data_IF_484326102695
#
_entry.id   IF_484326102695
#
_cell.length_a   1.000
_cell.length_b   1.000
_cell.length_c   1.000
_cell.angle_alpha   90.00
_cell.angle_beta   90.00
_cell.angle_gamma   90.00
#
_symmetry.space_group_name_H-M   'P 1'
#
loop_
_entity.id
_entity.type
_entity.pdbx_description
1 polymer ?
#
# COMPACT_ATOMS: atom_id res chain seq x y z
N UNK A 1 30.21 8.91 10.58
CA UNK A 1 28.96 9.26 10.41
C UNK A 1 28.28 8.43 10.75
N UNK A 2 27.00 8.74 11.51
CA UNK A 2 26.73 7.34 12.81
C UNK A 2 25.60 6.38 12.19
N UNK A 3 25.52 5.29 11.81
CA UNK A 3 24.77 4.49 11.13
C UNK A 3 23.04 4.89 11.43
N UNK A 4 22.62 5.23 12.79
CA UNK A 4 21.56 5.69 13.14
C UNK A 4 21.15 6.98 12.33
N UNK A 5 22.33 7.95 12.07
CA UNK A 5 21.36 8.99 11.61
C UNK A 5 21.26 8.62 9.63
N UNK A 6 21.27 7.55 9.22
CA UNK A 6 21.80 7.07 7.86
C UNK A 6 20.17 6.32 7.72
N UNK A 7 19.91 5.55 9.29
CA UNK A 7 18.45 4.63 9.21
C UNK A 7 17.52 5.70 8.63
N UNK A 8 17.87 6.92 10.07
CA UNK A 8 16.52 7.73 10.32
C UNK A 8 16.01 8.35 8.52
N UNK A 9 17.32 9.06 7.66
CA UNK A 9 17.02 9.77 6.69
C UNK A 9 16.66 8.45 5.45
N UNK A 10 16.73 7.71 5.03
CA UNK A 10 15.96 6.54 4.21
C UNK A 10 14.42 6.54 5.10
N UNK A 11 14.17 6.22 6.31
CA UNK A 11 12.65 6.36 6.60
C UNK A 11 12.07 7.58 6.02
N UNK A 12 12.55 9.04 6.45
CA UNK A 12 12.25 10.35 5.67
C UNK A 12 12.02 9.97 4.62
N UNK A 13 13.19 9.48 3.68
CA UNK A 13 12.71 9.41 2.11
C UNK A 13 11.94 8.41 1.48
N UNK A 14 11.59 7.31 2.29
CA UNK A 14 10.67 6.03 2.25
C UNK A 14 8.92 7.29 2.31
N UNK A 15 9.02 7.22 3.59
CA UNK A 15 7.45 8.23 3.84
C UNK A 15 7.43 9.17 2.89
N UNK A 16 8.49 10.10 2.22
CA UNK A 16 8.70 11.33 1.34
C UNK A 16 7.93 10.97 0.10
N UNK A 17 8.24 9.58 -0.24
CA UNK A 17 7.45 8.99 -1.19
C UNK A 17 6.22 8.58 -1.42
N UNK A 18 5.95 7.47 -0.23
CA UNK A 18 4.08 7.67 0.55
C UNK A 18 3.31 8.64 0.50
N UNK A 19 4.10 9.63 1.22
CA UNK A 19 3.20 10.95 1.12
C UNK A 19 2.66 11.07 -0.31
N UNK A 20 3.09 11.78 -1.29
CA UNK A 20 2.86 11.76 -2.56
C UNK A 20 1.63 10.88 -2.67
N UNK A 21 2.08 9.74 -2.96
CA UNK A 21 0.90 8.98 -3.06
C UNK A 21 -0.05 8.86 -2.31
N UNK A 22 -0.35 9.09 -0.65
CA UNK A 22 -1.00 9.33 -0.38
C UNK A 22 -2.48 10.73 -0.23
N UNK A 23 -1.64 11.85 -0.31
CA UNK A 23 -1.98 13.42 -0.83
C UNK A 23 -2.21 13.41 -2.53
N UNK A 24 -1.53 12.35 -3.45
CA UNK A 24 -2.05 12.22 -4.50
C UNK A 24 -3.40 11.23 -4.82
N UNK A 25 -3.82 11.28 -4.20
CA UNK A 25 -4.69 9.74 -3.54
C UNK A 25 -6.05 10.92 -3.36
N UNK A 26 -5.69 11.97 -2.58
CA UNK A 26 -6.36 13.06 -2.08
C UNK A 26 -6.01 14.44 -2.89
N UNK A 27 -5.61 14.17 -4.06
CA UNK A 27 -5.09 15.64 -4.88
C UNK A 27 -5.27 15.05 -6.31
N UNK A 28 -6.07 13.96 -6.58
CA UNK A 28 -7.52 13.90 -7.82
C UNK A 28 -7.80 14.87 -7.09
N UNK A 29 -8.56 15.86 -7.70
CA UNK A 29 -9.12 17.10 -7.54
C UNK A 29 -10.43 15.88 -6.74
N UNK A 30 -10.95 16.74 -6.22
CA UNK A 30 -12.40 16.22 -5.24
C UNK A 30 -12.81 16.81 -6.61
N UNK A 31 -13.32 15.90 -7.41
CA UNK A 31 -14.37 16.08 -8.08
C UNK A 31 -15.64 16.36 -7.60
N UNK A 32 -16.20 17.76 -6.93
CA UNK A 32 -16.59 18.19 -5.89
C UNK A 32 -18.22 18.46 -6.40
N UNK A 33 -18.60 17.80 -7.39
CA UNK A 33 -19.90 17.11 -8.26
C UNK A 33 -20.16 15.81 -7.44
N UNK A 34 -19.62 15.05 -7.17
CA UNK A 34 -19.45 13.47 -6.79
C UNK A 34 -20.41 13.45 -5.55
N UNK A 35 -20.87 14.39 -4.63
CA UNK A 35 -21.75 14.41 -3.83
C UNK A 35 -23.03 13.89 -3.97
N UNK A 36 -23.35 14.59 -5.66
CA UNK A 36 -24.35 14.21 -6.08
C UNK A 36 -24.48 12.61 -6.46
N UNK A 37 -24.94 12.14 -5.18
CA UNK A 37 -25.23 10.73 -5.94
C UNK A 37 -26.07 10.75 -7.01
N UNK A 38 -25.63 9.97 -8.13
CA UNK A 38 -26.29 9.86 -9.34
C UNK A 38 -27.60 8.91 -8.82
N UNK A 39 -28.82 10.02 -8.51
CA UNK A 39 -30.29 9.51 -8.48
C UNK A 39 -30.23 8.88 -9.92
N UNK A 40 -29.82 8.03 -10.26
CA UNK A 40 -30.41 7.07 -11.31
C UNK A 40 -32.10 6.99 -11.11
N UNK A 41 -32.91 8.15 -10.98
CA UNK A 41 -34.45 8.24 -10.27
C UNK A 41 -35.09 7.78 -11.82
N UNK A 42 -34.92 6.33 -12.16
CA UNK A 42 -35.72 5.73 -13.14
C UNK A 42 -36.75 5.46 -12.43
N UNK A 43 -37.44 6.39 -12.12
CA UNK A 43 -39.08 5.45 -11.87
C UNK A 43 -40.14 5.75 -12.68
N UNK A 44 -40.26 4.00 -12.67
CA UNK A 44 -41.20 3.93 -13.67
C UNK A 44 -42.50 4.10 -12.90
N UNK A 45 -43.40 4.67 -13.23
CA UNK A 45 -44.84 5.03 -12.31
C UNK A 45 -45.93 4.64 -13.09
N UNK A 46 -45.76 3.17 -12.64
CA UNK A 46 -46.68 2.30 -13.34
C UNK A 46 -48.15 2.06 -12.02
N UNK A 47 -48.94 2.22 -12.12
CA UNK A 47 -50.28 1.92 -11.46
C UNK A 47 -49.79 2.12 -10.15
N UNK A 48 -49.35 2.99 -9.50
CA UNK A 48 -49.35 3.07 -8.06
C UNK A 48 -48.02 2.34 -7.04
N UNK A 49 -46.70 2.09 -8.27
CA UNK A 49 -45.38 1.44 -7.72
C UNK A 49 -44.41 2.43 -8.31
N UNK A 50 -43.65 2.69 -7.13
CA UNK A 50 -42.35 3.40 -7.45
C UNK A 50 -41.56 2.66 -7.11
N UNK A 51 -40.42 2.48 -7.99
CA UNK A 51 -38.79 1.42 -7.90
C UNK A 51 -38.21 2.91 -7.96
N UNK A 52 -37.19 2.89 -6.90
CA UNK A 52 -35.72 3.81 -7.04
C UNK A 52 -34.79 2.65 -7.04
N UNK A 53 -33.79 3.20 -7.49
CA UNK A 53 -32.37 2.74 -7.33
C UNK A 53 -31.19 3.72 -7.09
N UNK A 54 -30.35 3.28 -6.03
CA UNK A 54 -29.45 3.75 -5.25
C UNK A 54 -27.96 3.04 -5.70
N UNK A 55 -27.50 3.74 -7.23
CA UNK A 55 -26.24 3.07 -6.55
C UNK A 55 -25.00 4.39 -5.86
N UNK A 56 -24.09 3.04 -4.91
CA UNK A 56 -23.50 4.07 -4.44
C UNK A 56 -22.17 4.06 -5.29
N UNK A 57 -21.48 5.51 -5.49
CA UNK A 57 -20.14 5.35 -6.37
C UNK A 57 -18.81 4.65 -6.00
N UNK A 58 -19.11 3.59 -6.64
CA UNK A 58 -18.29 2.42 -6.43
C UNK A 58 -16.65 2.41 -6.53
N UNK A 59 -15.84 2.56 -5.60
CA UNK A 59 -14.56 2.94 -5.66
C UNK A 59 -13.88 1.18 -4.95
N UNK A 60 -14.67 0.08 -4.31
CA UNK A 60 -14.44 -1.34 -3.82
C UNK A 60 -14.66 -2.36 -4.93
N UNK A 61 -14.03 -3.55 -3.98
CA UNK A 61 -13.88 -5.06 -4.82
C UNK A 61 -15.69 -5.79 -4.37
N UNK A 62 -16.50 -4.75 -3.80
CA UNK A 62 -17.46 -4.94 -3.33
C UNK A 62 -19.03 -4.48 -3.60
N UNK A 63 -19.78 -4.91 -5.08
CA UNK A 63 -20.75 -4.39 -5.61
C UNK A 63 -21.67 -4.13 -4.85
N UNK A 64 -22.35 -2.51 -4.37
CA UNK A 64 -23.97 -2.82 -3.89
C UNK A 64 -24.67 -2.00 -4.89
N UNK A 65 -25.68 -2.71 -4.61
CA UNK A 65 -26.95 -2.01 -4.88
C UNK A 65 -28.00 -1.93 -4.17
N UNK A 66 -28.57 -0.65 -3.87
CA UNK A 66 -29.67 -0.50 -2.61
C UNK A 66 -31.14 -0.12 -3.66
N UNK A 67 -32.26 -1.04 -3.44
CA UNK A 67 -33.36 -1.09 -4.03
C UNK A 67 -34.27 -0.63 -3.43
N UNK A 68 -35.06 0.58 -3.63
CA UNK A 68 -36.34 1.13 -2.78
C UNK A 68 -37.55 0.48 -3.71
N UNK A 69 -38.72 0.01 -2.92
CA UNK A 69 -39.66 -0.44 -3.83
C UNK A 69 -41.00 0.31 -3.01
N UNK A 70 -41.50 0.96 -3.62
CA UNK A 70 -42.76 1.48 -2.53
C UNK A 70 -44.06 0.34 -3.63
N UNK A 71 -45.01 -0.27 -2.84
CA UNK A 71 -45.85 -0.84 -3.88
C UNK A 71 -47.41 -0.79 -2.79
N UNK A 72 -48.37 -1.11 -3.34
CA UNK A 72 -50.05 -0.76 -2.60
C UNK A 72 -50.68 -2.43 -2.83
N UNK A 73 -49.57 -2.89 -3.17
CA UNK A 73 -50.49 -4.82 -3.59
C UNK A 73 -49.27 -5.48 -2.71
N UNK A 74 -49.47 -6.44 -2.41
CA UNK A 74 -49.37 -7.52 -1.60
C UNK A 74 -48.39 -8.99 -2.96
N UNK A 75 -47.92 -9.43 -2.77
CA UNK A 75 -47.04 -10.25 -3.80
C UNK A 75 -45.47 -11.13 -3.25
N UNK A 76 -44.88 -11.37 -4.41
CA UNK A 76 -43.71 -11.64 -4.72
C UNK A 76 -43.15 -11.16 -5.65
N UNK A 77 -41.83 -10.47 -5.67
CA UNK A 77 -41.02 -10.13 -6.47
C UNK A 77 -39.80 -10.77 -6.48
N UNK A 78 -39.58 -11.09 -7.87
CA UNK A 78 -38.13 -12.16 -8.20
C UNK A 78 -37.06 -10.68 -8.50
N UNK A 79 -35.99 -11.07 -7.90
CA UNK A 79 -34.99 -9.68 -8.32
C UNK A 79 -33.83 -10.50 -9.58
N UNK A 80 -33.78 -10.66 -10.43
CA UNK A 80 -32.57 -11.30 -10.49
C UNK A 80 -31.40 -10.07 -11.09
N UNK A 81 -30.68 -10.09 -10.80
CA UNK A 81 -29.29 -9.30 -11.13
C UNK A 81 -28.08 -10.17 -11.60
N UNK A 82 -28.23 -9.51 -13.01
CA UNK A 82 -26.51 -10.17 -14.24
C UNK A 82 -26.19 -9.34 -15.00
N UNK A 83 -24.62 -9.71 -14.93
CA UNK A 83 -24.18 -8.99 -15.90
C UNK A 83 -24.04 -8.89 -17.17
N UNK A 84 -24.03 -8.24 -18.23
CA UNK A 84 -24.05 -8.58 -19.57
C UNK A 84 -23.33 -9.29 -20.46
N UNK A 85 -22.29 -9.08 -20.17
CA UNK A 85 -20.81 -9.41 -20.64
C UNK A 85 -20.69 -10.83 -19.75
N UNK A 86 -21.07 -11.34 -18.94
CA UNK A 86 -21.04 -12.70 -18.13
C UNK A 86 -21.81 -13.45 -18.22
N UNK A 87 -21.89 -14.68 -18.27
CA UNK A 87 -23.02 -15.87 -18.68
C UNK A 87 -22.86 -16.49 -16.49
N UNK A 88 -22.83 -15.56 -15.32
CA UNK A 88 -22.79 -15.41 -14.58
C UNK A 88 -24.13 -15.13 -14.06
N UNK A 89 -24.79 -15.35 -13.37
CA UNK A 89 -25.83 -14.64 -12.59
C UNK A 89 -25.79 -14.38 -11.12
N UNK A 90 -25.14 -13.12 -10.84
CA UNK A 90 -25.26 -12.81 -9.47
C UNK A 90 -25.54 -12.94 -7.87
N UNK A 91 -27.12 -13.08 -8.50
CA UNK A 91 -27.96 -12.64 -7.84
C UNK A 91 -29.44 -13.22 -7.97
N UNK A 92 -30.24 -13.98 -7.32
CA UNK A 92 -31.71 -14.49 -7.22
C UNK A 92 -32.42 -14.23 -6.43
N UNK A 93 -33.13 -13.09 -5.56
CA UNK A 93 -33.56 -13.27 -4.61
C UNK A 93 -35.04 -12.64 -4.77
N UNK A 94 -36.00 -13.62 -3.96
CA UNK A 94 -37.03 -13.42 -3.96
C UNK A 94 -38.16 -12.59 -2.64
N UNK A 95 -38.01 -11.34 -2.95
CA UNK A 95 -38.97 -10.29 -1.82
C UNK A 95 -40.80 -11.45 -1.94
N UNK A 96 -41.03 -10.92 -0.37
CA UNK A 96 -42.28 -11.16 -0.51
C UNK A 96 -43.18 -9.80 0.13
N UNK A 97 -43.78 -9.26 -0.92
CA UNK A 97 -44.48 -7.95 -0.02
C UNK A 97 -45.98 -8.50 0.55
N UNK A 98 -46.19 -8.54 2.28
CA UNK A 98 -46.96 -8.39 3.03
C UNK A 98 -48.14 -7.58 3.16
N UNK A 99 -47.47 -6.14 3.44
CA UNK A 99 -48.57 -5.43 4.03
C UNK A 99 -48.70 -4.10 2.86
N UNK A 100 -49.56 -3.83 2.33
CA UNK A 100 -49.91 -2.68 1.64
C UNK A 100 -49.14 -1.05 1.56
N UNK A 101 -48.49 -0.29 1.33
CA UNK A 101 -48.33 0.87 1.43
C UNK A 101 -46.89 0.97 2.12
N UNK A 102 -46.34 0.29 2.30
CA UNK A 102 -45.36 0.07 2.62
C UNK A 102 -43.40 0.16 2.04
N UNK A 103 -42.74 0.87 2.26
CA UNK A 103 -41.73 0.96 1.27
C UNK A 103 -40.55 0.06 2.56
N UNK A 104 -40.18 -0.75 1.04
CA UNK A 104 -39.00 -1.76 1.33
C UNK A 104 -37.60 -1.70 0.87
N UNK A 105 -37.23 -1.51 1.52
CA UNK A 105 -35.26 -1.57 1.45
C UNK A 105 -34.80 -2.76 0.98
N UNK A 106 -34.03 -3.22 0.06
CA UNK A 106 -33.32 -4.42 -0.44
C UNK A 106 -31.82 -3.94 -1.09
N UNK A 107 -30.77 -4.58 -0.34
CA UNK A 107 -29.17 -4.68 -0.72
C UNK A 107 -28.96 -5.42 -0.90
N UNK A 108 -28.47 -5.98 -2.22
CA UNK A 108 -28.23 -6.47 -3.24
C UNK A 108 -26.81 -6.27 -3.35
N UNK A 109 -25.85 -7.38 -2.83
CA UNK A 109 -24.82 -7.44 -2.59
C UNK A 109 -23.85 -8.18 -3.96
N UNK A 110 -23.04 -7.87 -5.04
CA UNK A 110 -22.52 -8.33 -6.03
C UNK A 110 -21.54 -8.03 -6.08
N UNK A 111 -20.95 -9.15 -6.19
CA UNK A 111 -18.82 -9.51 -6.61
C UNK A 111 -18.84 -9.75 -7.87
N UNK A 112 -17.89 -8.90 -8.48
CA UNK A 112 -17.46 -9.20 -10.15
C UNK A 112 -16.33 -10.32 -10.30
N UNK A 113 -16.91 -11.33 -11.40
CA UNK A 113 -16.31 -12.52 -11.32
C UNK A 113 -14.75 -11.82 -11.58
N UNK A 114 -13.85 -12.83 -10.31
CA UNK A 114 -12.56 -11.85 -10.25
C UNK A 114 -10.92 -11.74 -11.18
N UNK A 115 -11.63 -12.35 -12.42
CA UNK A 115 -10.72 -12.82 -13.47
C UNK A 115 -10.66 -11.55 -14.02
N UNK A 116 -11.86 -10.75 -14.39
CA UNK A 116 -11.81 -9.24 -15.11
C UNK A 116 -11.18 -8.30 -14.68
N UNK A 117 -10.33 -7.53 -15.37
CA UNK A 117 -9.30 -6.50 -15.31
C UNK A 117 -10.07 -5.34 -14.87
N UNK A 118 -10.12 -4.14 -14.39
CA UNK A 118 -10.31 -2.86 -14.10
C UNK A 118 -10.92 -2.76 -15.34
N UNK A 119 -12.41 -2.05 -15.42
CA UNK A 119 -13.24 -1.72 -16.38
C UNK A 119 -14.83 -1.61 -16.07
N UNK A 120 -15.32 -1.18 -16.91
CA UNK A 120 -16.86 -0.92 -17.33
C UNK A 120 -17.50 -2.07 -17.13
N UNK A 121 -18.75 -2.65 -16.25
CA UNK A 121 -19.31 -3.58 -16.04
C UNK A 121 -20.98 -3.09 -16.15
N UNK A 122 -21.63 -3.60 -17.55
CA UNK A 122 -22.67 -3.23 -17.35
C UNK A 122 -23.53 -4.20 -16.93
N UNK A 123 -24.26 -4.04 -15.44
CA UNK A 123 -25.11 -4.69 -14.94
C UNK A 123 -26.38 -4.71 -15.46
N UNK A 124 -27.46 -5.72 -15.82
CA UNK A 124 -28.86 -6.08 -15.53
C UNK A 124 -30.02 -6.17 -14.59
N UNK A 125 -30.46 -5.52 -14.12
CA UNK A 125 -31.57 -5.91 -13.21
C UNK A 125 -33.02 -5.87 -13.48
N UNK A 126 -33.66 -6.93 -13.52
CA UNK A 126 -35.00 -7.36 -13.79
C UNK A 126 -35.46 -7.92 -13.08
N UNK A 127 -36.61 -6.83 -12.51
CA UNK A 127 -37.54 -7.34 -11.55
C UNK A 127 -38.73 -8.25 -12.24
N UNK A 128 -39.37 -8.84 -11.68
CA UNK A 128 -40.55 -9.82 -12.25
C UNK A 128 -41.79 -10.09 -10.89
N UNK A 129 -43.29 -10.48 -11.01
CA UNK A 129 -44.10 -10.73 -10.00
C UNK A 129 -44.73 -9.75 -10.31
N UNK A 130 -45.03 -9.47 -8.82
CA UNK A 130 -45.85 -7.79 -8.83
C UNK A 130 -45.85 -6.82 -10.05
N UNK A 131 -44.59 -6.79 -10.01
CA UNK A 131 -44.13 -5.84 -10.47
C UNK A 131 -42.95 -6.11 -11.77
N UNK A 132 -43.21 -5.46 -12.92
CA UNK A 132 -42.32 -5.81 -14.58
C UNK A 132 -41.32 -4.94 -14.36
N UNK A 133 -39.96 -4.67 -13.81
CA UNK A 133 -39.11 -3.73 -14.18
C UNK A 133 -37.79 -4.07 -14.94
N UNK A 134 -37.25 -3.09 -15.76
CA UNK A 134 -36.03 -3.27 -16.05
C UNK A 134 -34.80 -2.40 -16.79
N UNK A 135 -33.76 -2.42 -15.63
CA UNK A 135 -32.72 -1.54 -16.28
C UNK A 135 -31.37 -2.54 -16.19
N UNK A 136 -30.47 -1.37 -17.07
CA UNK A 136 -29.09 -1.60 -17.47
C UNK A 136 -28.66 -0.26 -17.06
N UNK A 137 -27.15 -0.73 -15.98
CA UNK A 137 -26.33 0.64 -15.72
C UNK A 137 -25.07 0.01 -15.87
N UNK A 138 -24.21 0.99 -15.53
CA UNK A 138 -22.46 0.91 -15.75
C UNK A 138 -22.19 1.08 -14.67
N UNK A 139 -21.21 -0.02 -13.98
CA UNK A 139 -20.87 0.33 -13.08
C UNK A 139 -19.15 0.00 -13.51
N UNK A 140 -18.34 1.21 -12.98
CA UNK A 140 -16.55 0.93 -13.21
C UNK A 140 -16.05 -0.12 -11.83
N UNK A 141 -15.58 -1.11 -11.87
CA UNK A 141 -15.30 -1.80 -10.73
C UNK A 141 -13.50 -2.22 -10.93
N UNK A 142 -12.54 -2.17 -10.20
CA UNK A 142 -11.67 -2.60 -10.46
C UNK A 142 -10.41 -2.05 -9.88
N UNK A 143 -10.74 -0.27 -10.01
CA UNK A 143 -9.22 0.19 -10.09
C UNK A 143 -8.64 0.26 -8.21
N UNK A 144 -9.13 -0.40 -7.17
CA UNK A 144 -8.45 -0.81 -6.22
C UNK A 144 -7.37 -1.33 -6.15
N UNK A 145 -7.50 -2.90 -7.09
CA UNK A 145 -6.58 -3.53 -6.56
C UNK A 145 -5.39 -3.40 -7.46
N UNK A 146 -4.97 -2.66 -8.50
CA UNK A 146 -3.96 -2.96 -9.71
C UNK A 146 -3.01 -1.65 -8.68
N UNK A 147 -3.07 -0.57 -7.98
CA UNK A 147 -2.79 0.45 -7.57
C UNK A 147 -2.21 -0.35 -6.47
N UNK A 148 -2.94 -1.39 -5.63
CA UNK A 148 -2.50 -1.78 -4.48
C UNK A 148 -1.78 -2.87 -4.57
N UNK A 149 -1.48 -3.69 -5.30
CA UNK A 149 -0.27 -4.55 -6.04
C UNK A 149 0.46 -3.99 -5.86
N UNK A 150 0.74 -2.69 -7.31
CA UNK A 150 1.58 -1.84 -7.61
C UNK A 150 3.03 -1.53 -6.26
N UNK A 151 1.63 -1.05 -5.47
CA UNK A 151 2.60 -0.40 -4.27
C UNK A 151 3.19 -1.16 -3.35
N UNK A 152 2.54 -2.24 -2.91
CA UNK A 152 3.12 -3.29 -2.20
C UNK A 152 4.24 -4.36 -2.82
N UNK A 153 3.96 -4.37 -3.65
CA UNK A 153 4.99 -4.94 -5.07
C UNK A 153 6.05 -4.52 -5.01
N UNK A 154 6.25 -2.85 -5.26
CA UNK A 154 7.39 -2.12 -5.03
C UNK A 154 8.04 -1.65 -3.81
N UNK A 155 7.17 -1.98 -2.75
CA UNK A 155 7.48 -1.75 -1.45
C UNK A 155 8.34 -2.77 -0.97
N UNK A 156 8.06 -4.15 -1.34
CA UNK A 156 8.55 -5.48 -1.11
C UNK A 156 10.03 -5.62 -1.78
N UNK A 157 9.91 -5.16 -2.96
CA UNK A 157 11.07 -5.13 -3.86
C UNK A 157 12.18 -4.62 -2.97
N UNK A 158 11.52 -3.14 -2.71
CA UNK A 158 12.22 -2.22 -2.10
C UNK A 158 13.07 -2.62 -0.08
N UNK A 159 12.07 -3.32 0.32
CA UNK A 159 12.75 -4.28 1.30
C UNK A 159 13.81 -5.24 1.11
N UNK A 160 13.50 -6.02 -0.07
CA UNK A 160 14.19 -7.13 -0.34
C UNK A 160 15.67 -6.23 -0.57
N UNK A 161 15.77 -5.31 -1.69
CA UNK A 161 16.58 -4.48 -1.96
C UNK A 161 17.70 -4.04 -0.81
N UNK A 162 17.27 -3.49 0.44
CA UNK A 162 17.68 -2.95 1.72
C UNK A 162 18.81 -4.34 2.62
N UNK A 163 17.62 -5.41 2.58
CA UNK A 163 18.13 -6.45 2.78
C UNK A 163 19.81 -7.16 2.33
N UNK A 164 19.54 -7.35 0.86
CA UNK A 164 20.21 -7.78 0.36
C UNK A 164 21.72 -7.16 -0.25
N UNK A 165 21.55 -5.80 0.67
CA UNK A 165 22.59 -4.88 0.55
C UNK A 165 23.84 -4.74 1.74
N UNK A 166 23.21 -4.57 2.72
CA UNK A 166 23.54 -5.15 4.09
C UNK A 166 24.57 -6.11 4.02
N UNK A 167 24.27 -7.68 3.54
CA UNK A 167 25.23 -8.46 3.48
C UNK A 167 26.75 -8.68 2.91
N UNK A 168 27.16 -7.68 2.11
CA UNK A 168 28.50 -7.07 1.65
C UNK A 168 29.34 -6.09 1.97
N UNK A 169 29.19 -6.03 3.58
CA UNK A 169 30.13 -4.83 3.87
C UNK A 169 30.79 -5.73 5.49
N UNK A 170 30.51 -6.70 5.45
CA UNK A 170 31.39 -7.41 6.89
C UNK A 170 32.22 -8.81 6.72
N UNK A 171 33.96 -8.01 5.82
CA UNK A 171 34.40 -9.41 5.06
C UNK A 171 35.84 -8.42 5.02
N UNK A 172 36.09 -7.80 5.89
CA UNK A 172 37.85 -7.11 5.74
C UNK A 172 37.99 -7.58 7.16
N UNK A 173 38.01 -9.01 7.56
CA UNK A 173 39.47 -9.15 8.79
C UNK A 173 40.68 -8.64 8.21
N UNK A 174 40.75 -7.76 8.73
CA UNK A 174 42.73 -7.53 9.17
C UNK A 174 43.31 -8.71 10.43
N UNK A 175 44.05 -9.42 9.02
CA UNK A 175 44.77 -10.00 10.36
C UNK A 175 45.45 -9.05 11.07
N UNK A 176 45.72 -8.69 12.34
CA UNK A 176 46.32 -8.10 13.30
C UNK A 176 47.31 -9.33 13.74
N UNK A 177 48.37 -9.85 13.44
CA UNK A 177 48.90 -10.45 13.94
C UNK A 177 49.69 -9.70 15.39
N UNK A 178 49.20 -9.95 15.85
CA UNK A 178 49.78 -9.74 17.79
C UNK A 178 51.28 -10.36 17.62
N UNK A 179 52.16 -9.34 17.63
CA UNK A 179 53.32 -10.05 17.65
C UNK A 179 54.08 -9.35 19.06
N UNK A 180 53.71 -10.53 20.22
CA UNK A 180 53.92 -10.67 21.36
C UNK A 180 55.55 -10.46 21.71
N UNK A 181 56.14 -9.71 22.10
CA UNK A 181 57.66 -9.52 22.68
C UNK A 181 57.83 -10.53 23.82
N UNK A 182 58.83 -11.43 24.02
CA UNK A 182 59.47 -12.30 24.60
C UNK A 182 59.30 -11.56 26.35
N UNK A 183 58.73 -10.33 26.75
CA UNK A 183 58.42 -10.17 28.22
C UNK A 183 57.83 -9.28 28.39
N UNK A 184 56.27 -10.09 27.38
CA UNK A 184 54.93 -10.05 27.87
C UNK A 184 54.43 -8.27 27.91
N UNK A 185 54.79 -7.37 27.38
CA UNK A 185 54.36 -6.06 27.80
C UNK A 185 54.12 -5.85 26.20
N UNK A 186 52.52 -4.94 26.47
CA UNK A 186 52.02 -4.62 25.11
C UNK A 186 52.61 -2.85 24.98
N UNK A 187 53.48 -2.93 23.86
CA UNK A 187 54.39 -1.65 23.62
C UNK A 187 53.31 -1.06 22.53
N UNK A 188 52.99 -0.07 22.83
CA UNK A 188 52.02 1.29 21.76
C UNK A 188 53.20 1.75 20.80
N UNK A 189 52.43 1.31 19.54
CA UNK A 189 52.78 2.06 18.30
C UNK A 189 52.66 3.41 18.40
N UNK A 190 53.70 4.33 17.85
CA UNK A 190 53.71 5.93 17.98
C UNK A 190 54.27 5.85 16.03
N UNK A 191 54.08 7.18 15.78
CA UNK A 191 54.14 7.49 14.50
C UNK A 191 55.39 8.54 14.58
N UNK A 192 56.23 8.61 13.31
CA UNK A 192 57.63 9.48 13.38
C UNK A 192 57.09 11.23 12.92
N UNK A 193 56.97 11.88 13.46
CA UNK A 193 57.01 13.43 13.10
C UNK A 193 57.33 13.41 11.53
N UNK A 194 58.42 13.09 11.43
CA UNK A 194 59.47 13.65 10.25
C UNK A 194 59.05 12.50 8.98
N UNK A 195 59.50 11.07 9.41
CA UNK A 195 58.78 10.31 8.33
C UNK A 195 57.83 9.54 8.12
N UNK A 196 56.54 9.76 9.43
CA UNK A 196 55.58 9.60 9.47
C UNK A 196 55.63 7.61 9.09
N UNK A 197 56.62 7.12 9.22
CA UNK A 197 56.85 5.72 9.55
C UNK A 197 56.09 5.40 10.99
N UNK A 198 55.54 4.41 11.34
CA UNK A 198 54.96 3.56 12.49
C UNK A 198 56.31 2.58 13.40
N UNK A 199 56.53 3.35 14.67
CA UNK A 199 57.49 3.18 15.32
C UNK A 199 56.60 2.07 16.93
N UNK A 200 58.43 1.41 17.61
CA UNK A 200 57.64 1.57 18.87
C UNK A 200 57.47 2.76 19.75
N UNK A 201 57.00 2.66 21.38
CA UNK A 201 57.09 3.70 21.89
C UNK A 201 58.48 3.81 22.75
N UNK A 202 58.62 4.87 23.60
CA UNK A 202 60.26 5.16 24.05
C UNK A 202 61.36 5.24 23.53
N UNK A 203 61.19 5.27 22.03
CA UNK A 203 62.78 5.04 21.62
C UNK A 203 62.74 7.03 21.62
N UNK A 204 64.26 6.95 21.72
CA UNK A 204 64.89 8.28 21.53
C UNK A 204 64.87 8.92 20.18
N UNK A 205 65.45 7.71 19.19
CA UNK A 205 65.20 8.02 17.95
C UNK A 205 64.60 7.37 16.67
N UNK A 206 64.52 7.68 15.62
CA UNK A 206 63.82 7.02 14.95
C UNK A 206 65.05 6.22 14.04
N UNK A 207 64.26 4.77 13.89
CA UNK A 207 65.52 4.01 13.61
C UNK A 207 65.31 3.93 11.81
N UNK A 208 64.58 4.65 11.47
CA UNK A 208 63.93 4.36 9.97
C UNK A 208 64.91 6.19 9.36
N UNK A 209 65.06 7.01 10.08
CA UNK A 209 65.40 8.40 9.11
C UNK A 209 66.13 8.91 10.46
N UNK A 210 66.54 8.60 11.43
CA UNK A 210 67.63 8.83 12.67
C UNK A 210 67.26 10.23 13.24
N UNK A 211 65.63 10.60 13.05
CA UNK A 211 65.43 12.07 13.93
C UNK A 211 64.92 11.63 15.20
N UNK A 212 65.38 12.64 16.14
CA UNK A 212 65.19 12.61 17.40
C UNK A 212 63.68 12.94 17.87
N UNK A 213 63.47 11.88 18.67
CA UNK A 213 61.74 11.82 18.62
C UNK A 213 61.68 13.04 19.93
N UNK A 214 60.66 13.90 19.91
CA UNK A 214 60.30 14.97 21.29
C UNK A 214 59.94 14.32 22.13
N UNK A 215 60.27 14.27 23.74
CA UNK A 215 59.97 13.51 24.88
C UNK A 215 58.53 13.57 25.02
N UNK A 216 57.34 14.42 24.46
CA UNK A 216 56.33 14.66 24.58
C UNK A 216 55.62 13.40 23.54
N UNK A 217 56.46 12.81 22.70
CA UNK A 217 56.05 12.46 21.74
C UNK A 217 56.04 10.63 21.84
N UNK A 218 56.83 10.26 23.09
CA UNK A 218 57.66 8.71 23.35
C UNK A 218 56.90 8.09 24.21
N UNK A 219 55.52 8.66 24.69
CA UNK A 219 54.90 7.98 25.63
C UNK A 219 53.44 7.90 25.38
N UNK A 220 52.46 7.44 24.06
CA UNK A 220 51.19 7.72 24.06
C UNK A 220 50.23 7.47 25.66
N UNK A 221 50.35 8.80 26.09
CA UNK A 221 49.23 8.75 27.72
C UNK A 221 48.23 8.64 26.93
N UNK A 222 47.54 7.05 27.49
CA UNK A 222 46.41 6.49 27.35
C UNK A 222 45.69 7.18 28.05
#
# INVERSE_FOLDING_TARGET
>A
MNLNNCRLAIFFIVLGMIIPFYNGVTEYSPMEDFDKLQEVNSSQNSNNQTVSIFLPKLIWWEGSLQLEIISNQTGQINCFLREVSGNSSYLNETINISNLNQTYTIMLKFYPDITTFPGVYIFRLNLTGIITYYEEFDVILGLGFIPSIVIFGTGLVFIFYILVKKTKKSEKIQDSSVVIDSTGSLIGKISCPNCRKQIQEGLTFCPECGERIPEFLRYNSV
#
